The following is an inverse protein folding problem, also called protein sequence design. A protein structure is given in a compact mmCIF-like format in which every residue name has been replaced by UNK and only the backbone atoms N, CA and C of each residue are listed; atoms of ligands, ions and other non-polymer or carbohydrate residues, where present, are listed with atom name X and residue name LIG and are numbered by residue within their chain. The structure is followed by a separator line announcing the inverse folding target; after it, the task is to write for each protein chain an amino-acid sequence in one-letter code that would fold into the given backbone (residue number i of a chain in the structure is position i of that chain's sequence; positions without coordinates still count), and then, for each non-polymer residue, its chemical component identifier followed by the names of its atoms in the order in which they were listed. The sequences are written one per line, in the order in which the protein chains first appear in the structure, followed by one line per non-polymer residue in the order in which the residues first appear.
data_IF_540758661213
#
_entry.id   IF_540758661213
#
_cell.length_a   1.000
_cell.length_b   1.000
_cell.length_c   1.000
_cell.angle_alpha   90.00
_cell.angle_beta   90.00
_cell.angle_gamma   90.00
#
_symmetry.space_group_name_H-M   'P 1'
#
loop_
_entity.id
_entity.type
_entity.pdbx_description
1 polymer ?
#
# COMPACT_ATOMS: atom_id res chain seq x y z
N UNK A 1 26.54 15.81 21.77
CA UNK A 1 27.49 15.11 20.91
C UNK A 1 26.11 14.72 19.32
N UNK A 2 26.56 14.98 17.69
CA UNK A 2 25.35 14.80 16.81
C UNK A 2 24.85 13.10 17.82
N UNK A 3 23.55 13.18 17.82
CA UNK A 3 22.83 12.09 17.83
C UNK A 3 23.78 10.29 16.42
N UNK A 4 23.67 9.45 16.79
CA UNK A 4 24.61 8.40 15.81
C UNK A 4 23.48 8.04 14.91
N UNK A 5 23.60 8.25 13.58
CA UNK A 5 22.00 8.15 12.92
C UNK A 5 21.58 6.70 13.02
N UNK A 6 20.41 6.59 12.57
CA UNK A 6 19.74 5.05 12.98
C UNK A 6 20.15 4.51 11.67
N UNK A 7 20.43 3.03 11.98
CA UNK A 7 21.22 1.85 10.80
C UNK A 7 19.85 1.10 10.24
N UNK A 8 19.45 1.29 9.48
CA UNK A 8 18.42 0.57 8.90
C UNK A 8 18.51 -0.62 7.82
N UNK A 9 18.24 -1.77 7.78
CA UNK A 9 17.96 -3.27 6.87
C UNK A 9 17.04 -3.01 6.48
N UNK A 10 16.80 -3.05 5.17
CA UNK A 10 16.03 -3.13 4.17
C UNK A 10 16.12 -4.58 3.01
N UNK A 11 15.11 -5.09 3.37
CA UNK A 11 15.07 -6.61 2.84
C UNK A 11 14.28 -6.86 2.09
N UNK A 12 14.74 -7.48 0.86
CA UNK A 12 13.77 -7.03 -0.19
C UNK A 12 14.17 -6.70 -0.99
N UNK A 13 15.33 -5.75 -0.91
CA UNK A 13 15.55 -4.22 -1.95
C UNK A 13 15.78 -4.30 -3.55
N UNK A 14 15.37 -5.63 -4.13
CA UNK A 14 15.79 -6.01 -5.35
C UNK A 14 14.00 -6.04 -5.70
N UNK A 15 13.07 -6.11 -5.03
CA UNK A 15 11.87 -6.35 -5.57
C UNK A 15 10.90 -4.88 -5.51
N UNK A 16 10.54 -4.58 -6.46
CA UNK A 16 9.42 -3.64 -7.18
C UNK A 16 9.27 -2.56 -5.23
N UNK A 17 8.50 -3.37 -4.55
CA UNK A 17 8.16 -2.50 -3.72
C UNK A 17 9.60 -2.13 -2.68
N UNK A 18 10.39 -2.82 -2.61
CA UNK A 18 11.67 -2.60 -2.37
C UNK A 18 12.25 -1.20 -2.69
N UNK A 19 12.41 -1.51 -3.93
CA UNK A 19 13.08 -0.12 -4.68
C UNK A 19 12.12 0.72 -4.37
N UNK A 20 11.03 0.62 -4.43
CA UNK A 20 9.71 2.07 -3.81
C UNK A 20 9.79 2.44 -2.11
N UNK A 21 10.08 1.70 -1.70
CA UNK A 21 10.70 1.83 -0.32
C UNK A 21 12.02 2.89 -0.10
N UNK A 22 12.97 2.45 -0.62
CA UNK A 22 14.27 3.30 -0.57
C UNK A 22 14.21 4.37 -0.99
N UNK A 23 13.68 4.08 -2.37
CA UNK A 23 13.05 5.90 -2.58
C UNK A 23 12.54 6.67 -1.94
N UNK A 24 11.38 6.17 -1.30
CA UNK A 24 10.68 7.15 -0.15
C UNK A 24 11.39 7.44 0.83
N UNK A 25 12.01 6.26 1.85
CA UNK A 25 13.38 6.24 2.46
C UNK A 25 13.93 7.79 2.73
N UNK A 26 14.73 7.51 0.99
CA UNK A 26 15.79 9.02 1.12
C UNK A 26 15.04 10.40 1.07
N UNK A 27 13.76 10.12 1.35
CA UNK A 27 12.86 11.60 1.31
C UNK A 27 12.13 12.05 2.06
N UNK A 28 11.86 11.02 3.43
CA UNK A 28 11.73 10.69 4.56
C UNK A 28 12.33 11.37 5.68
N UNK A 29 11.71 11.00 7.14
CA UNK A 29 12.29 10.93 7.93
C UNK A 29 13.77 10.23 8.53
N UNK A 30 13.83 9.39 8.05
CA UNK A 30 14.80 8.62 7.79
C UNK A 30 15.46 8.82 6.97
N UNK A 31 15.87 10.13 6.05
CA UNK A 31 16.85 10.30 5.31
C UNK A 31 18.37 10.32 4.95
N UNK A 32 18.50 10.33 6.67
CA UNK A 32 19.96 10.73 7.26
C UNK A 32 20.31 8.57 7.99
N UNK A 33 19.35 8.65 7.64
CA UNK A 33 19.61 6.81 8.02
C UNK A 33 21.13 6.23 7.16
N UNK A 34 21.49 5.26 7.88
CA UNK A 34 22.53 4.21 7.54
C UNK A 34 22.00 2.76 6.76
N UNK A 35 21.47 2.98 5.36
CA UNK A 35 20.62 2.13 4.50
C UNK A 35 21.61 0.57 4.13
N UNK A 36 21.44 -0.19 4.53
CA UNK A 36 21.93 -1.58 4.09
C UNK A 36 20.61 -1.91 3.61
N UNK A 37 21.11 -2.40 2.14
CA UNK A 37 19.98 -2.93 1.14
C UNK A 37 20.51 -4.68 1.14
N UNK A 38 19.33 -5.12 1.43
CA UNK A 38 20.12 -6.88 1.08
C UNK A 38 18.74 -8.20 0.61
N UNK A 39 18.98 -8.89 0.02
CA UNK A 39 18.19 -9.53 -0.48
C UNK A 39 18.81 -11.03 -0.75
N UNK A 40 18.01 -11.64 -1.71
CA UNK A 40 18.42 -13.47 -1.90
C UNK A 40 19.46 -13.33 -2.92
N UNK A 41 19.80 -14.52 -2.78
CA UNK A 41 20.77 -14.15 -4.00
C UNK A 41 20.57 -14.03 -5.78
N UNK A 42 19.09 -14.15 -6.22
CA UNK A 42 19.02 -13.40 -7.19
C UNK A 42 18.97 -12.36 -7.90
N UNK A 43 19.33 -11.34 -6.37
CA UNK A 43 18.94 -9.96 -6.41
C UNK A 43 20.47 -9.44 -6.28
N UNK A 44 21.61 -10.47 -5.60
CA UNK A 44 22.69 -10.32 -5.61
C UNK A 44 23.45 -9.26 -6.52
N UNK A 45 24.10 -8.26 -6.03
CA UNK A 45 24.95 -7.40 -6.86
C UNK A 45 24.10 -6.78 -8.35
N UNK A 46 22.86 -6.75 -8.53
CA UNK A 46 22.52 -5.51 -8.89
C UNK A 46 22.33 -4.13 -8.75
N UNK A 47 22.85 -3.23 -9.16
CA UNK A 47 23.28 -1.94 -9.18
C UNK A 47 22.31 -1.45 -8.39
N UNK A 48 21.91 -0.55 -7.45
CA UNK A 48 20.53 0.15 -7.21
C UNK A 48 21.06 2.08 -6.42
N UNK A 49 20.33 2.43 -6.15
CA UNK A 49 20.30 3.63 -5.61
C UNK A 49 20.24 3.83 -4.09
N UNK A 50 21.37 4.17 -2.93
CA UNK A 50 20.62 4.44 -1.54
C UNK A 50 20.98 6.10 -1.52
N UNK A 51 19.89 6.71 -1.47
CA UNK A 51 19.82 8.44 -1.83
C UNK A 51 20.71 8.32 -2.99
N UNK A 52 21.75 9.42 -3.04
CA UNK A 52 22.30 9.84 -4.19
C UNK A 52 23.40 9.06 -4.45
N UNK A 53 23.99 7.95 -3.52
CA UNK A 53 25.13 7.19 -3.86
C UNK A 53 24.08 5.69 -4.53
N UNK A 54 25.38 5.37 -5.48
CA UNK A 54 24.69 4.23 -6.31
C UNK A 54 25.71 2.92 -5.29
N UNK A 55 25.03 1.76 -4.80
CA UNK A 55 25.33 0.78 -4.17
C UNK A 55 24.87 -0.39 -4.18
N UNK A 56 25.19 -1.35 -4.36
CA UNK A 56 24.39 -2.81 -4.49
C UNK A 56 23.68 -3.87 -3.24
N UNK A 57 23.21 -4.25 -4.11
CA UNK A 57 22.48 -5.24 -2.99
C UNK A 57 23.59 -6.46 -2.56
N UNK A 58 23.47 -6.48 -1.35
CA UNK A 58 23.69 -7.49 -0.37
C UNK A 58 23.18 -8.74 -0.38
N UNK A 59 23.98 -9.62 -0.08
CA UNK A 59 23.39 -10.92 0.20
C UNK A 59 22.98 -11.08 1.56
N UNK A 60 22.15 -11.47 2.02
CA UNK A 60 21.58 -11.81 3.52
C UNK A 60 22.69 -12.62 4.11
N UNK A 61 23.60 -11.97 5.47
CA UNK A 61 24.37 -12.88 6.05
C UNK A 61 24.10 -13.32 7.22
N UNK A 62 24.01 -13.75 8.33
CA UNK A 62 23.70 -14.02 9.47
C UNK A 62 24.06 -12.77 10.37
N UNK A 63 25.27 -11.83 10.20
CA UNK A 63 25.25 -10.77 10.84
C UNK A 63 24.88 -9.60 10.11
N UNK A 64 24.24 -9.43 9.34
CA UNK A 64 23.30 -8.48 8.86
C UNK A 64 22.74 -7.28 8.99
N UNK A 65 21.80 -8.22 10.75
CA UNK A 65 20.65 -7.52 11.19
C UNK A 65 21.75 -6.91 12.65
N UNK A 66 22.79 -7.11 12.71
CA UNK A 66 23.66 -6.63 13.90
C UNK A 66 23.62 -5.18 14.11
N UNK A 67 22.87 -4.77 15.08
CA UNK A 67 23.15 -3.70 15.47
C UNK A 67 22.36 -2.41 14.56
N UNK A 68 21.39 -2.89 14.02
CA UNK A 68 20.66 -2.44 13.70
C UNK A 68 19.41 -1.84 14.29
N UNK A 69 18.77 -0.62 13.94
CA UNK A 69 17.69 0.12 14.76
C UNK A 69 16.23 -0.31 14.22
N UNK A 70 15.97 -0.73 13.09
CA UNK A 70 14.89 -0.99 12.26
C UNK A 70 15.61 -1.50 10.68
N UNK A 71 14.04 -3.01 10.86
CA UNK A 71 14.04 -3.75 9.48
C UNK A 71 13.00 -3.67 9.26
N UNK A 72 12.85 -3.22 7.34
CA UNK A 72 11.78 -3.57 6.76
C UNK A 72 11.93 -4.49 5.89
N UNK A 73 10.69 -5.53 5.82
CA UNK A 73 10.79 -6.80 4.72
C UNK A 73 9.88 -6.25 4.08
N UNK A 74 9.99 -6.19 2.63
CA UNK A 74 9.72 -5.65 1.63
C UNK A 74 9.55 -6.37 0.29
N UNK A 75 10.34 -8.05 0.35
CA UNK A 75 10.10 -8.87 -0.41
C UNK A 75 9.43 -9.77 -0.31
N UNK A 76 9.45 -11.50 -0.63
CA UNK A 76 8.40 -12.18 -0.88
C UNK A 76 8.13 -12.55 0.47
N UNK A 77 6.79 -13.31 0.91
CA UNK A 77 6.26 -13.81 2.29
C UNK A 77 7.78 -14.95 2.89
N UNK A 78 8.46 -15.81 2.02
CA UNK A 78 8.92 -16.72 2.20
C UNK A 78 10.42 -15.89 2.73
N UNK A 79 10.81 -15.15 2.23
CA UNK A 79 11.97 -13.95 2.84
C UNK A 79 12.46 -13.58 4.14
N UNK A 80 10.84 -13.14 4.00
CA UNK A 80 10.34 -12.60 5.43
C UNK A 80 10.23 -13.72 6.82
N UNK A 81 9.85 -14.67 6.23
CA UNK A 81 9.51 -16.15 6.83
C UNK A 81 10.96 -16.85 8.12
N UNK A 82 11.78 -16.81 6.65
CA UNK A 82 13.14 -17.15 6.77
C UNK A 82 14.14 -16.24 7.90
N UNK A 83 13.88 -14.69 7.81
CA UNK A 83 15.00 -14.11 8.19
C UNK A 83 14.65 -12.72 9.60
N UNK A 84 12.99 -13.14 10.24
CA UNK A 84 12.86 -12.21 10.92
C UNK A 84 13.03 -12.28 12.30
N UNK A 85 13.06 -13.56 12.77
CA UNK A 85 13.33 -13.93 13.76
C UNK A 85 15.09 -13.68 13.86
N UNK A 86 15.53 -13.62 13.44
CA UNK A 86 16.84 -13.20 13.05
C UNK A 86 17.19 -11.71 13.45
N UNK A 87 16.41 -10.94 12.87
CA UNK A 87 16.55 -9.56 12.94
C UNK A 87 15.51 -9.20 14.45
N UNK A 88 14.77 -10.08 14.79
CA UNK A 88 14.36 -9.35 15.92
C UNK A 88 15.07 -9.86 16.80
N UNK A 89 15.63 -11.08 16.65
CA UNK A 89 16.84 -11.33 18.34
C UNK A 89 17.97 -10.28 18.31
N UNK A 90 18.58 -9.96 17.16
CA UNK A 90 19.57 -8.91 16.35
C UNK A 90 19.07 -7.73 17.51
N UNK A 91 17.72 -7.38 17.92
CA UNK A 91 17.20 -6.34 18.70
C UNK A 91 16.46 -5.16 17.81
N UNK A 92 16.50 -5.42 16.21
CA UNK A 92 15.79 -4.46 15.20
C UNK A 92 14.19 -4.07 15.43
N UNK A 93 13.67 -3.26 15.34
CA UNK A 93 12.77 -3.53 15.12
C UNK A 93 12.11 -3.25 13.65
N UNK A 94 10.98 -4.43 13.43
CA UNK A 94 10.45 -4.64 11.92
C UNK A 94 9.51 -4.23 12.00
N UNK A 95 9.31 -3.56 10.64
CA UNK A 95 8.08 -3.34 9.46
C UNK A 95 7.82 -4.30 8.58
N UNK A 96 6.93 -5.38 8.67
CA UNK A 96 7.05 -6.00 7.69
C UNK A 96 5.75 -5.79 6.70
N UNK A 97 5.96 -5.29 5.46
CA UNK A 97 5.13 -5.14 4.09
C UNK A 97 4.37 -6.53 3.35
N UNK A 98 5.30 -7.68 3.83
CA UNK A 98 5.26 -8.82 2.83
C UNK A 98 3.54 -9.08 3.76
N UNK A 99 3.06 -8.88 4.51
CA UNK A 99 2.24 -9.86 5.51
C UNK A 99 1.96 -10.71 5.97
N UNK A 100 3.39 -11.23 5.76
CA UNK A 100 4.03 -12.54 6.81
C UNK A 100 3.64 -12.90 7.93
N UNK A 101 3.58 -11.72 8.90
CA UNK A 101 3.65 -11.57 10.02
C UNK A 101 2.14 -11.60 10.79
N UNK A 102 1.23 -11.23 10.07
CA UNK A 102 -0.34 -11.02 9.73
C UNK A 102 -0.75 -12.07 11.11
N UNK A 103 -1.08 -11.82 12.47
CA UNK A 103 -1.76 -13.29 12.83
C UNK A 103 -0.87 -13.57 13.88
N UNK A 104 0.90 -13.14 14.11
CA UNK A 104 1.53 -13.38 14.78
C UNK A 104 1.18 -13.01 16.32
N UNK A 105 1.32 -13.35 16.88
CA UNK A 105 0.96 -12.61 18.41
C UNK A 105 2.41 -11.56 18.82
N UNK A 106 1.46 -10.53 19.15
CA UNK A 106 2.38 -9.00 19.44
C UNK A 106 2.82 -8.32 18.47
N UNK A 107 2.15 -8.82 17.30
CA UNK A 107 2.78 -8.03 16.27
C UNK A 107 1.44 -7.63 15.33
N UNK A 108 0.99 -6.25 16.00
CA UNK A 108 -0.32 -5.57 15.25
C UNK A 108 -0.05 -4.82 13.74
N UNK A 109 -1.20 -5.19 13.49
CA UNK A 109 -1.44 -4.69 12.17
C UNK A 109 -1.38 -2.71 12.16
N UNK A 110 -0.38 -2.36 11.14
CA UNK A 110 -0.59 -0.92 11.70
C UNK A 110 -0.52 -0.38 10.11
N UNK A 111 -1.90 0.74 10.59
CA UNK A 111 -2.38 2.36 9.77
C UNK A 111 -2.13 3.33 10.18
N UNK A 112 -1.49 4.05 10.48
CA UNK A 112 -0.90 5.05 11.55
C UNK A 112 -1.39 6.61 11.39
N UNK A 113 -1.59 6.54 9.50
CA UNK A 113 -2.48 7.57 9.12
C UNK A 113 -4.14 7.48 9.42
N UNK A 114 -4.76 6.61 9.62
CA UNK A 114 -5.91 5.88 10.18
C UNK A 114 -6.11 6.06 11.70
N UNK A 115 -5.62 4.91 12.35
CA UNK A 115 -5.35 4.59 14.00
C UNK A 115 -4.91 5.91 14.50
N UNK A 116 -5.38 7.24 14.57
CA UNK A 116 -5.10 8.11 15.38
C UNK A 116 -5.21 8.12 16.98
N UNK A 117 -5.37 6.83 17.14
CA UNK A 117 -6.48 6.39 18.66
C UNK A 117 -4.69 6.19 19.83
N UNK A 118 -4.61 6.82 20.59
CA UNK A 118 -3.45 6.64 21.63
C UNK A 118 -3.74 5.00 22.42
N UNK A 119 -4.67 4.51 22.13
CA UNK A 119 -4.95 3.25 22.85
C UNK A 119 -5.09 2.12 22.31
N UNK A 120 -4.87 2.11 20.69
CA UNK A 120 -4.61 0.81 19.94
C UNK A 120 -3.41 1.68 19.39
N UNK A 121 -2.33 2.50 19.84
CA UNK A 121 -1.02 2.84 19.43
C UNK A 121 -0.06 1.00 19.79
N UNK A 122 0.97 0.74 19.55
CA UNK A 122 1.88 0.29 19.68
C UNK A 122 2.56 0.41 21.07
N UNK A 123 2.85 -0.34 21.96
CA UNK A 123 3.41 0.13 23.33
C UNK A 123 4.89 -0.08 23.30
N UNK A 124 5.60 0.02 24.52
CA UNK A 124 7.30 0.08 24.74
C UNK A 124 7.16 -1.24 24.27
N UNK A 125 6.54 -2.17 24.32
CA UNK A 125 7.54 -4.02 23.97
C UNK A 125 6.96 -3.64 22.84
N UNK A 126 6.22 -3.43 21.51
CA UNK A 126 5.85 -3.55 20.38
C UNK A 126 7.47 -3.75 19.43
N UNK A 127 7.96 -4.55 19.07
CA UNK A 127 8.97 -4.43 18.30
C UNK A 127 8.61 -4.85 16.66
N UNK A 128 7.75 -5.49 16.63
CA UNK A 128 7.37 -5.73 15.15
C UNK A 128 5.70 -5.38 14.47
N UNK A 129 5.95 -4.60 13.83
CA UNK A 129 4.39 -4.29 13.23
C UNK A 129 4.20 -4.78 12.00
N UNK A 130 2.88 -5.47 11.24
CA UNK A 130 2.57 -5.40 9.88
C UNK A 130 1.90 -3.99 9.15
N UNK A 131 2.76 -3.66 7.95
CA UNK A 131 2.17 -2.72 7.60
C UNK A 131 1.14 -2.84 6.55
N UNK A 132 -0.40 -1.98 6.77
CA UNK A 132 -1.58 -2.33 6.36
C UNK A 132 -2.02 -2.12 4.83
N UNK A 133 -2.13 -3.34 3.95
CA UNK A 133 -2.20 -3.03 2.39
C UNK A 133 -2.66 -1.70 2.41
N UNK A 134 -2.39 -1.24 1.38
CA UNK A 134 -2.35 0.53 0.83
C UNK A 134 -3.79 0.49 0.02
N UNK A 135 -4.82 -0.67 -0.21
CA UNK A 135 -6.65 -0.24 -0.32
C UNK A 135 -7.15 -0.24 1.13
N UNK A 136 -6.40 -0.99 1.60
CA UNK A 136 -7.29 -1.27 3.27
C UNK A 136 -7.14 0.10 3.91
N UNK A 137 -5.84 0.44 4.04
CA UNK A 137 -5.45 2.10 4.51
C UNK A 137 -6.46 3.15 3.61
N UNK A 138 -5.99 3.50 2.17
CA UNK A 138 -6.52 4.10 1.20
C UNK A 138 -8.37 4.47 1.55
N UNK A 139 -8.71 3.19 1.48
CA UNK A 139 -10.43 3.03 2.18
C UNK A 139 -10.76 3.46 3.63
N UNK A 140 -10.05 2.94 4.28
CA UNK A 140 -9.95 3.57 5.88
C UNK A 140 -10.06 4.97 6.52
N UNK A 141 -8.90 5.60 5.35
CA UNK A 141 -8.69 7.03 5.60
C UNK A 141 -9.69 7.75 4.78
N UNK A 142 -10.06 7.45 3.40
CA UNK A 142 -11.52 8.02 3.37
C UNK A 142 -13.04 8.02 3.89
N UNK A 143 -13.03 7.09 5.00
CA UNK A 143 -13.98 6.80 5.85
C UNK A 143 -13.59 7.65 6.85
N UNK A 144 -12.44 7.76 7.69
CA UNK A 144 -11.95 8.72 9.20
C UNK A 144 -12.08 9.78 8.55
N UNK A 145 -11.33 11.08 7.20
CA UNK A 145 -11.73 11.69 6.58
C UNK A 145 -12.95 12.15 6.69
N UNK A 146 -13.91 11.52 6.12
CA UNK A 146 -15.56 11.82 5.99
C UNK A 146 -15.76 12.05 7.41
N UNK A 147 -16.19 11.36 8.06
CA UNK A 147 -16.16 11.44 9.63
C UNK A 147 -17.59 11.21 9.67
N UNK A 148 -18.15 12.44 10.74
CA UNK A 148 -19.43 12.93 10.87
C UNK A 148 -20.11 13.45 9.80
N UNK A 149 -19.83 14.07 9.39
CA UNK A 149 -19.72 15.05 7.98
C UNK A 149 -20.42 14.22 6.68
N UNK A 150 -19.82 13.31 6.51
CA UNK A 150 -20.36 12.34 5.37
C UNK A 150 -20.49 10.98 5.58
N UNK A 151 -20.82 10.59 6.84
CA UNK A 151 -21.16 9.44 7.44
C UNK A 151 -21.61 8.15 6.83
N UNK A 152 -20.98 7.41 6.45
CA UNK A 152 -21.01 6.31 5.41
C UNK A 152 -21.74 5.15 5.99
N UNK A 153 -22.76 4.80 5.28
CA UNK A 153 -23.68 3.75 5.71
C UNK A 153 -23.16 2.12 4.77
N UNK A 154 -22.88 2.54 3.96
CA UNK A 154 -22.47 1.35 2.72
C UNK A 154 -21.14 1.54 1.74
N UNK A 155 -20.44 0.38 2.05
CA UNK A 155 -19.45 0.70 1.10
C UNK A 155 -19.09 -0.22 0.09
N UNK A 156 -19.24 0.18 -1.20
CA UNK A 156 -18.98 -1.22 -2.01
C UNK A 156 -17.80 -0.97 -2.72
N UNK A 157 -16.64 -1.53 -2.92
CA UNK A 157 -15.51 -1.33 -3.83
C UNK A 157 -15.12 -2.03 -4.76
N UNK A 158 -14.88 -2.22 -6.38
CA UNK A 158 -14.19 -2.67 -7.29
C UNK A 158 -12.99 -2.45 -7.35
N UNK A 159 -11.77 -2.49 -6.93
CA UNK A 159 -10.34 -2.63 -7.59
C UNK A 159 -10.13 -2.98 -8.40
N UNK A 160 -9.35 -2.33 -9.73
CA UNK A 160 -8.34 -2.76 -10.58
C UNK A 160 -6.88 -2.93 -10.34
N UNK A 161 -6.43 -3.87 -10.23
CA UNK A 161 -5.31 -4.42 -9.59
C UNK A 161 -4.43 -4.34 -10.70
N UNK A 162 -3.11 -3.81 -10.22
CA UNK A 162 -2.18 -4.07 -11.50
C UNK A 162 -1.20 -5.30 -11.69
N UNK A 163 -0.56 -5.51 -12.77
CA UNK A 163 0.29 -6.65 -12.49
C UNK A 163 1.64 -5.96 -11.74
N UNK A 164 2.20 -5.38 -11.08
CA UNK A 164 3.57 -4.56 -9.91
C UNK A 164 2.84 -5.07 -8.85
N UNK A 165 1.25 -5.46 -8.38
CA UNK A 165 1.19 -5.98 -7.43
C UNK A 165 1.58 -7.58 -7.16
N UNK A 166 1.84 -8.06 -8.07
CA UNK A 166 2.65 -10.01 -8.34
C UNK A 166 4.03 -9.59 -8.66
N UNK A 167 5.04 -8.18 -8.40
CA UNK A 167 6.28 -8.28 -8.69
C UNK A 167 6.31 -8.02 -9.80
N UNK A 168 8.23 -8.47 -10.22
CA UNK A 168 8.54 -7.66 -11.20
C UNK A 168 8.52 -8.62 -12.59
N UNK A 169 8.16 -10.31 -12.25
CA UNK A 169 8.00 -11.49 -12.99
C UNK A 169 6.15 -11.00 -13.83
N UNK A 170 5.16 -10.62 -13.53
CA UNK A 170 4.22 -10.40 -13.59
C UNK A 170 4.22 -9.13 -14.19
N UNK A 171 4.64 -7.87 -14.22
CA UNK A 171 5.12 -7.21 -15.30
C UNK A 171 5.87 -6.75 -16.82
N UNK A 172 6.51 -8.64 -16.36
CA UNK A 172 7.56 -8.97 -17.49
C UNK A 172 6.49 -9.43 -18.64
N UNK A 173 5.91 -10.64 -17.89
CA UNK A 173 4.77 -11.43 -18.49
C UNK A 173 3.71 -10.53 -19.06
N UNK A 174 2.89 -9.76 -18.34
CA UNK A 174 1.47 -8.72 -18.80
C UNK A 174 2.51 -7.86 -20.04
N UNK A 175 3.75 -7.31 -20.30
CA UNK A 175 4.86 -6.66 -21.19
C UNK A 175 4.87 -7.58 -22.31
N UNK A 176 5.17 -8.95 -22.22
CA UNK A 176 5.39 -10.11 -23.29
C UNK A 176 3.91 -10.39 -23.74
N UNK A 177 3.45 -10.39 -23.20
CA UNK A 177 2.02 -10.79 -23.20
C UNK A 177 1.64 -10.18 -24.30
N UNK A 178 1.89 -8.47 -24.01
CA UNK A 178 1.45 -7.08 -25.15
C UNK A 178 1.85 -7.43 -26.06
N UNK A 179 3.18 -7.64 -26.49
CA UNK A 179 4.10 -7.84 -27.61
C UNK A 179 3.74 -8.74 -28.30
N UNK A 180 3.64 -9.67 -28.18
CA UNK A 180 3.07 -11.10 -28.57
C UNK A 180 1.70 -11.21 -29.22
N UNK A 181 0.66 -10.59 -28.27
CA UNK A 181 -0.50 -10.08 -29.08
C UNK A 181 -0.19 -9.35 -30.28
N UNK A 182 -0.12 -8.76 -30.22
CA UNK A 182 0.38 -7.51 -31.27
C UNK A 182 1.57 -8.10 -32.44
N UNK A 183 1.93 -9.32 -31.91
CA UNK A 183 2.74 -9.66 -32.89
C UNK A 183 2.56 -11.33 -33.84
N UNK A 184 1.15 -11.30 -33.04
CA UNK A 184 0.66 -12.86 -33.41
C UNK A 184 1.24 -14.09 -33.13
N UNK A 185 1.80 -13.85 -31.98
CA UNK A 185 2.99 -14.94 -31.23
C UNK A 185 2.52 -15.28 -30.24
N UNK A 186 2.81 -16.99 -29.85
CA UNK A 186 2.05 -17.37 -28.19
C UNK A 186 2.58 -16.59 -27.08
N UNK A 187 1.38 -16.27 -26.23
CA UNK A 187 1.64 -15.93 -25.12
C UNK A 187 2.53 -16.60 -24.06
N UNK A 188 3.29 -16.05 -23.31
CA UNK A 188 3.49 -17.03 -22.04
C UNK A 188 2.28 -16.88 -21.26
N UNK A 189 2.66 -17.86 -20.05
CA UNK A 189 1.51 -17.50 -19.23
C UNK A 189 2.19 -18.14 -17.82
N UNK A 190 3.41 -17.83 -17.34
CA UNK A 190 4.26 -18.56 -16.53
C UNK A 190 3.65 -18.10 -14.90
N UNK A 191 3.49 -16.79 -15.13
CA UNK A 191 2.53 -15.82 -13.93
C UNK A 191 1.40 -15.86 -13.31
N UNK A 192 0.19 -15.77 -14.57
CA UNK A 192 -1.23 -15.56 -14.85
C UNK A 192 -1.35 -16.71 -14.80
N UNK A 193 -0.86 -17.71 -15.79
CA UNK A 193 -1.65 -18.78 -15.87
C UNK A 193 -2.50 -18.85 -17.32
N UNK A 194 -2.83 -17.38 -17.70
CA UNK A 194 -3.99 -17.49 -18.76
C UNK A 194 -3.49 -15.77 -19.15
N UNK A 195 -4.26 -15.36 -20.27
CA UNK A 195 -3.87 -13.76 -20.81
C UNK A 195 -4.27 -12.73 -19.77
N UNK A 196 -3.61 -12.36 -19.54
CA UNK A 196 -3.74 -10.75 -18.48
C UNK A 196 -3.89 -9.43 -19.66
N UNK A 197 -2.93 -9.62 -20.78
CA UNK A 197 -2.92 -8.60 -21.43
C UNK A 197 -4.31 -8.54 -22.14
N UNK A 198 -4.71 -7.14 -22.30
CA UNK A 198 -6.55 -7.13 -22.76
C UNK A 198 -7.19 -7.39 -22.29
N UNK A 199 -7.19 -8.18 -21.10
CA UNK A 199 -8.27 -8.85 -20.30
C UNK A 199 -8.32 -7.98 -18.97
N UNK A 200 -9.82 -8.37 -18.30
CA UNK A 200 -10.16 -8.11 -17.01
C UNK A 200 -10.66 -9.44 -16.18
N UNK A 201 -9.53 -9.68 -15.69
CA UNK A 201 -9.92 -10.89 -15.14
C UNK A 201 -10.17 -11.29 -13.28
N UNK A 202 -11.03 -11.90 -13.09
CA UNK A 202 -11.43 -12.05 -11.56
C UNK A 202 -11.11 -13.42 -10.86
N UNK A 203 -10.11 -13.92 -12.46
CA UNK A 203 -9.73 -15.36 -11.72
C UNK A 203 -8.68 -15.66 -12.90
N UNK A 204 -7.81 -16.74 -12.69
CA UNK A 204 -6.43 -17.04 -13.36
C UNK A 204 -6.77 -18.51 -13.59
N UNK A 205 -7.20 -19.43 -12.86
CA UNK A 205 -8.15 -20.70 -11.98
C UNK A 205 -7.45 -20.99 -10.84
N UNK A 206 -7.65 -22.13 -10.11
CA UNK A 206 -6.69 -23.04 -8.67
C UNK A 206 -5.54 -22.25 -8.65
N UNK A 207 -4.44 -22.69 -9.67
CA UNK A 207 -2.94 -22.97 -9.78
C UNK A 207 -2.68 -21.86 -10.45
N UNK A 208 -3.15 -20.59 -10.48
CA UNK A 208 -2.66 -19.45 -10.48
C UNK A 208 -1.66 -18.65 -9.12
N UNK A 209 -0.59 -18.10 -8.83
CA UNK A 209 0.04 -17.31 -8.05
C UNK A 209 -1.03 -16.17 -8.00
N UNK A 210 -1.54 -15.72 -9.00
CA UNK A 210 -2.25 -14.40 -9.28
C UNK A 210 -3.61 -14.88 -8.50
N UNK A 211 -4.51 -14.12 -7.47
CA UNK A 211 -5.16 -15.22 -7.02
C UNK A 211 -6.09 -13.90 -6.19
N UNK A 212 -6.72 -13.03 -6.97
CA UNK A 212 -7.51 -11.54 -7.35
C UNK A 212 -8.94 -11.78 -5.74
N UNK A 213 -9.86 -12.89 -5.67
CA UNK A 213 -10.24 -12.87 -5.04
C UNK A 213 -9.55 -13.21 -3.31
N UNK A 214 -8.60 -14.16 -3.42
CA UNK A 214 -7.90 -13.85 -1.96
C UNK A 214 -7.20 -12.71 -1.74
N UNK A 215 -6.81 -11.83 -2.56
CA UNK A 215 -6.61 -10.40 -1.77
C UNK A 215 -8.22 -9.78 -1.64
N UNK A 216 -9.08 -10.20 -2.12
CA UNK A 216 -9.83 -9.12 -1.37
C UNK A 216 -10.52 -9.52 -0.08
N UNK A 217 -10.25 -10.96 0.11
CA UNK A 217 -10.52 -11.65 1.77
C UNK A 217 -9.42 -10.71 2.30
N UNK A 218 -7.96 -10.67 2.17
CA UNK A 218 -7.01 -10.07 3.12
C UNK A 218 -7.13 -8.65 3.08
N UNK A 219 -7.83 -7.74 2.13
CA UNK A 219 -7.92 -6.14 1.86
C UNK A 219 -9.08 -6.00 2.90
N UNK A 220 -10.14 -6.63 3.05
CA UNK A 220 -11.70 -6.44 3.15
C UNK A 220 -11.16 -6.48 4.97
N UNK A 221 -10.61 -7.87 5.89
CA UNK A 221 -10.18 -8.38 6.73
C UNK A 221 -9.11 -7.02 7.43
N UNK A 222 -8.06 -6.59 6.48
CA UNK A 222 -7.46 -5.58 7.32
C UNK A 222 -7.88 -4.06 7.37
N UNK A 223 -8.75 -4.05 6.37
CA UNK A 223 -9.56 -2.82 6.10
C UNK A 223 -10.71 -3.11 7.80
N UNK A 224 -11.56 -4.32 8.31
CA UNK A 224 -12.19 -4.42 9.14
C UNK A 224 -11.42 -3.70 10.30
N UNK A 225 -10.10 -4.34 10.79
CA UNK A 225 -8.83 -3.87 11.71
C UNK A 225 -8.51 -2.15 11.75
N UNK A 226 -8.02 -2.03 10.86
CA UNK A 226 -7.69 -0.43 10.92
C UNK A 226 -8.29 0.66 10.81
N UNK A 227 -9.80 0.19 10.24
CA UNK A 227 -11.23 1.74 10.24
C UNK A 227 -11.57 1.71 11.14
N UNK A 228 -12.09 3.13 11.43
CA UNK A 228 -12.59 3.92 12.90
C UNK A 228 -13.82 2.78 13.17
N UNK A 229 -14.05 2.20 14.19
CA UNK A 229 -15.40 2.02 14.95
C UNK A 229 -16.33 2.76 14.69
N UNK A 230 -17.00 1.35 14.31
CA UNK A 230 -18.52 2.05 13.63
C UNK A 230 -18.55 2.52 11.89
N UNK A 231 -17.13 2.35 11.60
CA UNK A 231 -16.91 2.03 9.92
C UNK A 231 -17.93 1.22 9.08
N UNK A 232 -18.48 1.31 7.62
CA UNK A 232 -19.36 0.54 7.41
C UNK A 232 -18.45 -0.63 6.52
N UNK A 233 -19.23 -1.84 6.65
CA UNK A 233 -18.47 -3.10 6.16
C UNK A 233 -18.16 -2.83 5.06
N UNK A 234 -17.13 -3.31 4.47
CA UNK A 234 -16.56 -2.94 2.86
C UNK A 234 -16.87 -4.49 1.99
N UNK A 235 -17.51 -4.42 0.95
CA UNK A 235 -17.91 -5.54 0.17
C UNK A 235 -17.06 -4.97 -0.90
N UNK A 236 -15.81 -5.84 -1.47
CA UNK A 236 -14.82 -5.59 -2.24
C UNK A 236 -14.99 -6.47 -3.23
N UNK A 237 -14.56 -6.28 -4.72
CA UNK A 237 -14.04 -6.88 -5.57
C UNK A 237 -12.90 -6.55 -6.36
N UNK A 238 -12.03 -7.85 -5.88
CA UNK A 238 -10.58 -7.41 -7.15
C UNK A 238 -10.90 -7.94 -8.42
N UNK A 239 -10.25 -7.25 -9.57
CA UNK A 239 -10.22 -7.68 -10.91
C UNK A 239 -8.66 -7.43 -11.00
N UNK A 240 -8.21 -8.18 -11.86
CA UNK A 240 -6.60 -8.04 -12.65
C UNK A 240 -6.78 -7.43 -13.77
N UNK A 241 -6.53 -6.24 -13.72
CA UNK A 241 -6.46 -5.54 -14.90
C UNK A 241 -5.02 -5.52 -15.95
N UNK A 242 -5.66 -4.93 -17.18
CA UNK A 242 -3.99 -5.29 -18.00
C UNK A 242 -3.24 -3.73 -17.44
N UNK A 243 -3.20 -3.50 -16.29
CA UNK A 243 -2.13 -2.35 -16.44
C UNK A 243 -1.03 -2.90 -15.47
N UNK A 244 0.04 -1.91 -15.65
CA UNK A 244 1.50 -1.94 -15.39
C UNK A 244 1.40 -1.86 -13.60
N UNK A 245 1.16 -0.40 -13.47
CA UNK A 245 1.35 0.40 -12.43
C UNK A 245 -0.23 0.84 -11.92
N UNK A 246 -0.07 1.13 -10.22
CA UNK A 246 -1.39 2.03 -9.86
C UNK A 246 -2.37 1.84 -10.12
N UNK A 247 -3.03 1.67 -8.67
CA UNK A 247 -4.33 1.04 -8.26
C UNK A 247 -5.36 1.80 -9.15
N UNK A 248 -6.59 1.14 -9.34
CA UNK A 248 -8.03 2.38 -9.64
C UNK A 248 -9.23 1.85 -9.34
N UNK A 249 -9.79 2.35 -8.03
CA UNK A 249 -11.21 2.08 -7.85
C UNK A 249 -12.60 2.91 -7.85
N UNK A 250 -13.52 1.85 -8.58
CA UNK A 250 -14.52 2.43 -8.32
C UNK A 250 -15.31 2.04 -6.95
N UNK A 251 -16.08 2.92 -6.34
CA UNK A 251 -16.24 2.92 -5.05
C UNK A 251 -17.41 3.07 -4.79
N UNK A 252 -18.74 2.66 -4.56
CA UNK A 252 -19.74 3.23 -4.92
C UNK A 252 -20.11 3.44 -2.62
N UNK A 253 -20.28 4.61 -2.71
CA UNK A 253 -20.57 4.77 -1.32
C UNK A 253 -22.41 5.14 -0.97
N UNK A 254 -22.64 5.17 0.20
CA UNK A 254 -24.26 5.20 0.69
C UNK A 254 -23.97 6.34 1.90
N UNK A 255 -24.14 7.52 2.20
CA UNK A 255 -24.37 8.38 3.47
C UNK A 255 -25.92 7.94 3.95
N UNK A 256 -25.36 8.24 5.49
CA UNK A 256 -26.43 8.70 6.52
C UNK A 256 -27.91 9.46 6.29
N UNK A 257 -27.07 10.78 5.60
CA UNK A 257 -27.99 12.02 5.17
C UNK A 257 -27.57 12.61 3.86
N UNK A 258 -28.35 13.10 2.96
CA UNK A 258 -27.98 13.74 1.86
C UNK A 258 -27.01 14.69 1.81
N UNK A 259 -25.96 15.14 0.99
CA UNK A 259 -25.30 15.77 0.53
C UNK A 259 -24.84 15.95 -0.61
N UNK A 260 -24.80 17.33 -1.13
CA UNK A 260 -24.11 17.96 -1.90
C UNK A 260 -22.75 17.16 -2.66
N UNK A 261 -22.33 17.17 -3.82
CA UNK A 261 -21.05 16.50 -4.29
C UNK A 261 -19.88 17.61 -3.56
N UNK A 262 -19.78 18.42 -3.62
CA UNK A 262 -18.99 19.36 -3.29
C UNK A 262 -18.98 19.71 -1.54
N UNK A 263 -19.84 19.36 -1.18
CA UNK A 263 -20.04 19.06 0.46
C UNK A 263 -19.16 17.79 0.76
N UNK A 264 -19.34 16.69 0.04
CA UNK A 264 -18.79 15.49 0.25
C UNK A 264 -17.36 15.42 -0.05
N UNK A 265 -17.00 16.31 -1.26
CA UNK A 265 -15.88 16.44 -1.68
C UNK A 265 -14.99 17.25 -0.91
N UNK A 266 -15.27 18.35 0.11
CA UNK A 266 -14.38 18.84 1.04
C UNK A 266 -14.61 17.73 2.10
N UNK A 267 -15.53 17.21 2.56
CA UNK A 267 -15.49 16.32 3.58
C UNK A 267 -14.32 15.19 3.69
N UNK A 268 -13.93 14.87 2.33
CA UNK A 268 -12.98 14.24 2.18
C UNK A 268 -11.64 14.11 1.69
N UNK A 269 -11.33 15.82 1.42
CA UNK A 269 -10.08 16.34 1.59
C UNK A 269 -9.03 16.31 2.72
N UNK A 270 -8.17 16.10 2.78
CA UNK A 270 -7.39 16.31 3.77
C UNK A 270 -5.51 15.61 3.36
N UNK A 271 -4.52 15.52 4.50
CA UNK A 271 -3.75 14.73 4.04
C UNK A 271 -3.81 13.53 3.37
N UNK A 272 -2.92 13.30 2.30
CA UNK A 272 -2.86 12.05 1.69
C UNK A 272 -3.83 11.71 0.58
N UNK A 273 -4.98 12.41 0.51
CA UNK A 273 -6.15 13.09 -0.29
C UNK A 273 -6.27 13.75 -1.44
N UNK A 274 -6.30 13.98 -2.27
CA UNK A 274 -6.86 15.22 -2.80
C UNK A 274 -7.61 14.98 -4.03
N UNK A 275 -9.04 15.97 -3.81
CA UNK A 275 -10.01 16.07 -4.57
C UNK A 275 -10.17 16.67 -6.07
N UNK A 276 -9.78 15.76 -7.14
CA UNK A 276 -10.12 16.39 -8.47
C UNK A 276 -11.13 16.74 -8.67
N UNK A 277 -11.27 18.18 -9.15
CA UNK A 277 -12.36 18.85 -9.90
C UNK A 277 -12.71 18.01 -11.64
N UNK A 278 -14.03 18.44 -11.31
CA UNK A 278 -14.86 17.39 -12.74
C UNK A 278 -14.00 17.77 -13.70
N UNK A 279 -13.54 19.44 -14.20
CA UNK A 279 -12.99 20.10 -15.03
C UNK A 279 -11.76 19.66 -15.79
N UNK A 280 -10.75 19.39 -14.64
CA UNK A 280 -9.59 19.90 -14.63
C UNK A 280 -8.63 18.56 -15.08
N UNK A 281 -8.88 17.24 -15.21
CA UNK A 281 -8.28 15.91 -14.49
C UNK A 281 -9.01 14.63 -15.30
N UNK A 282 -8.24 13.94 -15.65
CA UNK A 282 -8.85 12.67 -15.90
C UNK A 282 -7.99 11.85 -15.60
N UNK A 283 -8.07 11.94 -14.06
CA UNK A 283 -7.31 10.71 -12.60
C UNK A 283 -7.27 9.69 -12.95
N UNK A 284 -6.40 8.67 -14.04
CA UNK A 284 -6.04 7.85 -14.60
C UNK A 284 -5.00 7.22 -13.51
N UNK A 285 -4.57 5.89 -13.70
CA UNK A 285 -3.67 5.13 -12.94
C UNK A 285 -2.54 5.26 -13.26
N UNK A 286 -1.73 5.69 -14.45
CA UNK A 286 -0.81 6.09 -15.05
C UNK A 286 -0.21 7.22 -14.30
N UNK A 287 -1.47 8.62 -14.30
CA UNK A 287 -1.42 9.95 -13.87
C UNK A 287 -0.99 9.63 -11.95
N UNK A 288 -1.99 8.55 -11.62
CA UNK A 288 -1.27 8.43 -9.98
C UNK A 288 0.07 8.13 -9.42
N UNK A 289 0.85 7.64 -10.17
CA UNK A 289 2.13 7.63 -10.45
C UNK A 289 2.94 8.73 -10.32
N UNK A 290 2.50 9.47 -11.10
CA UNK A 290 3.77 11.13 -10.93
C UNK A 290 3.36 11.86 -9.74
N UNK A 291 1.94 11.45 -8.89
CA UNK A 291 1.65 12.04 -7.77
C UNK A 291 1.57 11.52 -6.23
N UNK A 292 2.13 12.52 -5.52
CA UNK A 292 1.83 11.81 -4.25
C UNK A 292 1.07 12.18 -3.44
N UNK A 293 -0.41 12.22 -3.55
CA UNK A 293 -1.07 12.02 -3.04
C UNK A 293 -2.56 11.44 -4.00
N UNK A 294 -3.30 10.22 -2.76
CA UNK A 294 -4.24 9.65 -4.01
C UNK A 294 -5.13 10.69 -4.35
N UNK A 295 -5.83 10.30 -5.50
CA UNK A 295 -6.50 11.49 -6.11
C UNK A 295 -8.18 11.03 -6.33
N UNK A 296 -9.20 12.18 -5.85
CA UNK A 296 -10.37 11.28 -5.90
C UNK A 296 -11.27 12.30 -6.34
N UNK A 297 -12.28 11.97 -7.04
CA UNK A 297 -13.32 12.09 -8.10
C UNK A 297 -14.73 11.86 -7.66
N UNK A 298 -15.17 13.06 -7.07
CA UNK A 298 -16.93 12.61 -6.93
C UNK A 298 -17.80 12.60 -7.79
N UNK A 299 -18.63 11.80 -8.23
CA UNK A 299 -19.89 11.53 -9.03
C UNK A 299 -21.03 11.78 -7.50
N UNK A 300 -22.16 12.52 -8.06
CA UNK A 300 -23.13 12.12 -6.88
C UNK A 300 -24.13 11.36 -7.90
N UNK A 301 -25.00 10.65 -7.70
CA UNK A 301 -25.91 9.86 -8.15
C UNK A 301 -27.07 9.55 -7.63
N UNK A 302 -27.93 10.34 -9.01
CA UNK A 302 -29.67 10.82 -8.97
C UNK A 302 -30.53 9.52 -9.40
N UNK A 303 -31.46 9.62 -9.01
CA UNK A 303 -32.97 8.51 -9.15
C UNK A 303 -33.24 9.49 -10.69
N UNK A 304 -33.49 10.83 -10.20
CA UNK A 304 -34.46 11.57 -11.66
C UNK A 304 -32.85 12.09 -12.44
N UNK A 305 -33.67 12.64 -13.64
CA UNK A 305 -32.84 13.14 -14.61
C UNK A 305 -33.10 15.11 -14.51
N UNK A 306 -33.03 15.35 -13.02
CA UNK A 306 -32.71 16.94 -12.93
C UNK A 306 -31.67 17.63 -13.12
N UNK A 307 -31.72 18.71 -13.21
CA UNK A 307 -30.06 19.60 -13.02
C UNK A 307 -29.49 19.33 -11.93
N UNK A 308 -28.01 18.79 -11.92
CA UNK A 308 -27.50 18.25 -10.95
C UNK A 308 -26.54 19.27 -10.27
N UNK A 309 -25.92 20.33 -10.27
CA UNK A 309 -25.09 20.97 -9.86
C UNK A 309 -25.38 21.40 -8.60
N UNK A 310 -26.45 21.61 -7.73
CA UNK A 310 -27.04 21.61 -6.23
C UNK A 310 -27.94 21.12 -5.77
N UNK A 311 -28.32 19.44 -6.13
CA UNK A 311 -28.42 18.77 -5.48
C UNK A 311 -27.76 18.34 -4.61
N UNK A 312 -29.07 17.87 -3.35
CA UNK A 312 -27.99 16.86 -2.26
C UNK A 312 -28.58 15.01 -2.85
N UNK A 313 -27.90 14.07 -2.55
CA UNK A 313 -28.03 12.70 -2.31
C UNK A 313 -27.06 12.18 -1.56
N UNK A 314 -27.54 10.92 -1.42
CA UNK A 314 -27.14 10.23 -0.20
C UNK A 314 -25.87 8.67 -1.04
N UNK A 315 -26.66 8.91 -2.57
CA UNK A 315 -25.39 7.87 -3.19
C UNK A 315 -24.38 8.91 -4.24
N UNK A 316 -23.40 8.30 -3.95
CA UNK A 316 -22.13 8.37 -4.51
C UNK A 316 -21.26 7.79 -5.38
N UNK A 317 -20.78 7.75 -6.79
CA UNK A 317 -19.70 6.70 -6.72
C UNK A 317 -18.17 8.03 -6.89
N UNK A 318 -17.27 7.17 -5.93
CA UNK A 318 -15.75 7.57 -6.28
C UNK A 318 -14.77 6.98 -7.22
N UNK A 319 -14.32 7.80 -7.63
CA UNK A 319 -13.42 7.40 -8.58
C UNK A 319 -12.01 7.13 -7.76
N UNK A 320 -11.23 6.87 -7.67
CA UNK A 320 -9.84 6.74 -6.64
C UNK A 320 -8.97 6.15 -7.55
N UNK A 321 -7.47 6.72 -8.05
CA UNK A 321 -6.36 6.14 -8.10
C UNK A 321 -5.24 6.54 -6.99
N UNK A 322 -4.29 5.92 -7.38
CA UNK A 322 -3.25 5.85 -6.37
C UNK A 322 -1.86 5.03 -6.89
N UNK A 323 -0.77 5.42 -6.30
CA UNK A 323 0.60 4.73 -6.62
C UNK A 323 0.62 3.53 -5.43
N UNK A 324 0.37 2.45 -6.21
CA UNK A 324 0.43 1.14 -5.30
C UNK A 324 1.61 0.96 -4.59
N UNK A 325 2.82 0.89 -5.08
CA UNK A 325 4.20 1.07 -4.24
C UNK A 325 4.64 2.00 -3.35
N UNK A 326 4.25 3.20 -3.58
CA UNK A 326 4.66 4.48 -3.25
C UNK A 326 3.65 4.83 -1.84
N UNK A 327 2.43 3.89 -2.25
CA UNK A 327 1.90 3.93 -1.21
C UNK A 327 1.96 3.06 0.31
N UNK A 328 2.05 1.88 -0.17
CA UNK A 328 2.71 0.65 0.70
C UNK A 328 3.83 1.42 1.18
N UNK A 329 5.04 1.91 0.32
CA UNK A 329 6.22 2.14 1.40
C UNK A 329 5.81 3.42 1.93
N UNK A 330 5.43 4.57 1.95
CA UNK A 330 4.76 5.54 2.61
C UNK A 330 4.12 4.99 4.09
N UNK A 331 3.07 4.29 4.32
CA UNK A 331 2.46 3.56 5.44
C UNK A 331 3.43 2.93 6.34
N UNK A 332 4.52 2.16 5.34
CA UNK A 332 6.11 1.60 6.14
C UNK A 332 6.53 2.50 7.40
N UNK A 333 6.70 3.20 6.12
CA UNK A 333 7.48 5.00 6.98
C UNK A 333 6.71 5.21 7.96
N UNK A 334 5.64 5.56 7.94
CA UNK A 334 4.62 6.05 8.88
C UNK A 334 4.34 4.68 10.27
N UNK A 335 4.63 3.65 9.91
CA UNK A 335 4.87 2.76 11.16
C UNK A 335 5.72 2.44 12.11
N UNK A 336 7.17 3.07 11.03
CA UNK A 336 8.75 2.57 11.45
C UNK A 336 9.03 4.22 12.31
N UNK A 337 8.37 5.18 11.91
CA UNK A 337 7.95 6.72 12.77
C UNK A 337 7.01 6.57 14.23
N UNK A 338 6.23 5.60 13.83
CA UNK A 338 5.15 5.53 14.90
C UNK A 338 5.88 4.39 16.10
N UNK A 339 7.08 3.58 15.79
CA UNK A 339 7.62 3.21 16.10
C UNK A 339 9.17 3.97 17.23
N UNK A 340 9.42 4.51 16.41
CA UNK A 340 10.95 5.21 16.50
C UNK A 340 10.34 6.51 18.08
N UNK A 341 8.92 6.57 18.19
CA UNK A 341 8.94 7.79 18.97
C UNK A 341 8.60 6.98 20.49
N UNK A 342 8.89 5.56 20.13
CA UNK A 342 8.34 4.98 21.41
C UNK A 342 9.46 4.09 21.93
N UNK A 343 10.60 4.62 21.15
CA UNK A 343 12.18 4.59 21.88
C UNK A 343 12.10 4.82 23.25
N UNK A 344 13.20 4.40 24.34
CA UNK A 344 13.80 5.11 24.92
C UNK A 344 14.80 6.02 24.48
N UNK A 345 14.41 7.67 24.74
CA UNK A 345 15.47 8.14 24.43
C UNK A 345 16.12 8.34 26.06
N UNK A 346 17.28 7.48 26.17
CA UNK A 346 18.08 7.57 26.77
C UNK A 346 18.96 8.58 27.16
N UNK A 347 18.10 9.97 28.19
CA UNK A 347 18.77 11.01 29.00
C UNK A 347 19.29 9.89 30.06
N UNK A 348 20.73 9.39 30.08
CA UNK A 348 21.30 9.06 31.40
C UNK A 348 21.60 10.49 32.19
N UNK A 349 20.99 10.92 33.21
CA UNK A 349 21.30 11.91 33.73
C UNK A 349 22.88 11.55 34.80
#
# INVERSE_FOLDING_TARGET
MPEKPLRIVLVGAGALLGKALNEELSVSAFAAADLHLVDDEAALGKLTAAGDEATFIQQIEPDSFDGCDFTFFAGSRELTRTHWHQAFRAGSRIVDLSGELEGEPGVPLRAPWVQDNPAAAPDLQTRAVVSAHPVALLLALLVTHGGQTAMMKALWATLLQPASEYGHEALEELHRQTANLLSFQPLPTDVFRGQSAFTLAVSFGGESPVQPAGSAGVISGQYAEVAPAGSPSLALQVIQAPVFHGYALSVAVELSRPLAANALGRALAGPHVHIVADADAFPGNVRAVEEEDMQVLVRPVFEDAGSAASRETRRFWLWIVADNLKLAAQNAIACAAELDRLRPRGGVQ
#
